data_IF_029353472252
#
_entry.id   IF_029353472252
#
_cell.length_a   1.000
_cell.length_b   1.000
_cell.length_c   1.000
_cell.angle_alpha   90.00
_cell.angle_beta   90.00
_cell.angle_gamma   90.00
#
_symmetry.space_group_name_H-M   'P 1'
#
loop_
_entity.id
_entity.type
_entity.pdbx_description
1 polymer ?
#
# COMPACT_ATOMS: atom_id res chain seq x y z
N UNK A 1 -7.98 34.19 13.76
CA UNK A 1 -6.87 34.21 14.65
C UNK A 1 -7.36 33.56 16.24
N UNK A 2 -8.80 33.49 16.27
CA UNK A 2 -9.07 33.05 17.79
C UNK A 2 -9.34 31.53 17.69
N UNK A 3 -8.88 31.15 16.60
CA UNK A 3 -9.37 29.67 17.07
C UNK A 3 -8.13 28.66 17.77
N UNK A 4 -7.06 29.48 18.27
CA UNK A 4 -5.86 28.71 18.80
C UNK A 4 -5.61 29.03 19.91
N UNK A 5 -6.71 29.71 21.09
CA UNK A 5 -6.28 29.96 22.12
C UNK A 5 -7.80 29.59 22.99
N UNK A 6 -7.53 28.48 23.72
CA UNK A 6 -8.75 28.40 25.04
C UNK A 6 -8.75 26.70 24.96
N UNK A 7 -8.04 25.98 25.07
CA UNK A 7 -7.79 24.64 26.16
C UNK A 7 -6.58 24.71 26.25
N UNK A 8 -6.34 24.65 27.76
CA UNK A 8 -5.13 24.82 28.73
C UNK A 8 -3.96 23.82 27.81
N UNK A 9 -3.01 24.51 27.85
CA UNK A 9 -1.64 23.75 27.25
C UNK A 9 -1.54 22.22 27.54
N UNK A 10 -2.41 21.26 26.77
CA UNK A 10 -2.03 19.91 27.03
C UNK A 10 -0.39 19.89 26.93
N UNK A 11 0.18 19.06 27.88
CA UNK A 11 1.65 18.46 27.64
C UNK A 11 2.11 17.89 26.20
N UNK A 12 3.02 17.99 25.40
CA UNK A 12 3.29 17.78 24.47
C UNK A 12 3.61 16.01 24.30
N UNK A 13 3.54 15.47 25.36
CA UNK A 13 3.77 14.28 25.23
C UNK A 13 2.14 13.27 25.07
N UNK A 14 1.44 14.35 26.05
CA UNK A 14 0.24 13.79 25.49
C UNK A 14 -0.47 13.87 24.42
N UNK A 15 -0.09 15.10 23.70
CA UNK A 15 -0.19 15.11 22.07
C UNK A 15 0.13 14.39 21.34
N UNK A 16 1.20 13.45 21.92
CA UNK A 16 1.61 12.77 21.12
C UNK A 16 1.26 11.38 20.73
N UNK A 17 0.98 10.73 22.11
CA UNK A 17 0.25 9.70 22.86
C UNK A 17 -1.22 9.66 21.53
N UNK A 18 -2.34 10.61 22.01
CA UNK A 18 -3.70 11.02 21.08
C UNK A 18 -3.26 11.12 19.76
N UNK A 19 -2.38 11.52 18.91
CA UNK A 19 -2.36 11.76 17.81
C UNK A 19 -1.48 10.69 16.61
N UNK A 20 -0.72 10.13 17.82
CA UNK A 20 0.39 8.93 17.44
C UNK A 20 -1.23 7.61 17.11
N UNK A 21 -1.61 7.27 17.65
CA UNK A 21 -2.50 6.37 18.48
C UNK A 21 -3.52 7.11 17.17
N UNK A 22 -4.42 7.90 17.00
CA UNK A 22 -5.28 8.11 15.82
C UNK A 22 -4.42 8.09 14.64
N UNK A 23 -3.54 8.03 14.17
CA UNK A 23 -2.23 7.79 12.94
C UNK A 23 -2.32 6.56 12.58
N UNK A 24 -2.70 5.18 13.69
CA UNK A 24 -2.63 3.94 13.17
C UNK A 24 -3.17 3.14 12.27
N UNK A 25 -4.83 4.16 11.97
CA UNK A 25 -5.90 4.25 11.10
C UNK A 25 -5.18 4.54 9.86
N UNK A 26 -4.37 5.15 9.73
CA UNK A 26 -4.18 5.50 8.42
C UNK A 26 -2.79 4.48 8.01
N UNK A 27 -2.92 3.61 7.01
CA UNK A 27 -2.25 2.32 6.16
C UNK A 27 -1.63 2.52 5.43
N UNK A 28 -1.22 4.11 5.00
CA UNK A 28 0.11 4.40 4.11
C UNK A 28 1.35 3.90 4.74
N UNK A 29 1.42 3.03 5.77
CA UNK A 29 2.86 2.02 5.59
C UNK A 29 2.60 1.53 7.14
N UNK A 30 3.55 0.35 6.94
CA UNK A 30 3.85 -0.63 7.76
C UNK A 30 4.20 -0.59 9.05
N UNK A 31 3.01 -0.73 10.15
CA UNK A 31 3.88 -0.39 11.75
C UNK A 31 4.12 -1.19 12.01
N UNK A 32 5.49 -1.98 12.82
CA UNK A 32 5.57 -3.10 14.01
C UNK A 32 4.76 -3.75 14.54
N UNK A 33 3.35 -3.05 14.73
CA UNK A 33 2.61 -3.93 15.85
C UNK A 33 3.40 -4.32 17.21
N UNK A 34 4.26 -3.92 17.45
CA UNK A 34 5.21 -4.18 18.83
C UNK A 34 4.92 -3.16 19.99
N UNK A 35 4.09 -3.57 20.73
CA UNK A 35 3.60 -2.87 22.36
C UNK A 35 4.47 -3.41 23.72
N UNK A 36 5.66 -3.49 23.90
CA UNK A 36 6.21 -4.04 25.58
C UNK A 36 5.84 -2.67 26.19
N UNK A 37 5.81 -2.93 27.63
CA UNK A 37 5.82 -1.68 28.19
C UNK A 37 6.92 -2.46 29.34
N UNK A 38 8.43 -1.36 29.56
CA UNK A 38 9.17 -2.03 30.73
C UNK A 38 8.48 -2.34 31.96
N UNK A 39 9.24 -2.94 32.24
CA UNK A 39 8.64 -3.92 33.62
C UNK A 39 9.66 -3.44 34.69
N UNK A 40 10.44 -2.54 34.40
CA UNK A 40 11.77 -1.95 35.56
C UNK A 40 13.13 -2.38 35.96
N UNK A 41 12.67 -3.48 35.15
CA UNK A 41 14.01 -4.65 35.35
C UNK A 41 14.49 -5.10 33.87
N UNK A 42 14.25 -4.42 33.33
CA UNK A 42 14.76 -4.73 31.25
C UNK A 42 14.82 -3.17 30.88
N UNK A 43 16.08 -3.26 30.10
CA UNK A 43 16.49 -1.43 29.48
C UNK A 43 15.46 -1.52 28.61
N UNK A 44 14.35 -0.14 28.09
CA UNK A 44 13.84 -0.02 26.86
C UNK A 44 12.19 -0.56 26.83
N UNK A 45 11.66 0.98 26.06
CA UNK A 45 10.21 0.45 26.33
C UNK A 45 9.56 0.37 24.45
N UNK A 46 9.51 -0.55 24.11
CA UNK A 46 9.11 -0.63 22.76
C UNK A 46 7.38 0.06 22.26
N UNK A 47 6.99 1.22 22.15
CA UNK A 47 6.00 1.50 21.51
C UNK A 47 5.39 1.25 20.42
N UNK A 48 3.84 0.85 19.70
CA UNK A 48 3.98 -0.03 18.73
C UNK A 48 2.94 1.51 17.75
N UNK A 49 3.28 2.60 18.25
CA UNK A 49 2.76 4.10 18.00
C UNK A 49 4.18 4.75 17.42
N UNK A 50 3.85 5.82 16.30
CA UNK A 50 4.40 6.61 15.46
C UNK A 50 5.43 6.44 14.52
N UNK A 51 6.21 5.36 14.75
CA UNK A 51 7.46 5.04 13.81
C UNK A 51 6.62 4.12 12.43
N UNK A 52 6.85 4.16 11.67
CA UNK A 52 6.30 3.85 10.73
C UNK A 52 7.87 3.13 9.35
N UNK A 53 7.86 2.56 8.53
CA UNK A 53 8.61 2.09 8.13
C UNK A 53 7.99 1.88 6.61
N UNK A 54 8.57 2.82 5.75
CA UNK A 54 8.44 3.03 4.37
C UNK A 54 10.04 2.58 3.80
N UNK A 55 9.61 2.20 2.23
CA UNK A 55 10.58 1.49 1.38
C UNK A 55 11.43 2.67 0.66
N UNK A 56 12.46 3.24 0.13
CA UNK A 56 13.02 3.87 -0.92
C UNK A 56 13.08 2.85 -2.34
N UNK A 57 13.50 3.80 -3.04
CA UNK A 57 13.36 3.79 -4.65
C UNK A 57 14.69 2.61 -4.77
N UNK A 58 15.43 2.31 -4.12
CA UNK A 58 16.40 1.47 -3.83
C UNK A 58 16.41 0.27 -2.64
N UNK A 59 15.12 -0.16 -2.35
CA UNK A 59 14.83 -1.22 -1.91
C UNK A 59 15.41 -1.03 -0.29
N UNK A 60 15.82 0.24 0.37
CA UNK A 60 16.30 0.16 1.74
C UNK A 60 14.88 0.59 2.24
N UNK A 61 14.76 -0.07 4.16
CA UNK A 61 13.98 0.40 4.96
C UNK A 61 13.91 1.65 5.35
N UNK A 62 12.92 2.09 5.41
CA UNK A 62 13.14 3.84 6.27
C UNK A 62 12.23 3.81 7.46
N UNK A 63 12.53 4.24 8.15
CA UNK A 63 11.57 4.65 9.53
C UNK A 63 11.60 6.04 9.55
N UNK A 64 10.24 6.05 9.45
CA UNK A 64 9.61 7.80 9.41
C UNK A 64 8.68 7.56 10.74
N UNK A 65 8.78 8.93 11.20
CA UNK A 65 7.99 9.74 12.42
C UNK A 65 6.64 9.59 11.92
N UNK A 66 5.42 8.91 12.28
CA UNK A 66 3.35 8.93 11.94
C UNK A 66 3.16 9.71 12.38
N UNK A 67 2.92 10.73 12.19
CA UNK A 67 1.76 11.70 13.09
C UNK A 67 0.71 12.50 12.51
N UNK A 68 -0.48 12.66 13.00
CA UNK A 68 -1.35 13.80 12.88
C UNK A 68 -0.93 15.18 12.95
N UNK A 69 -0.99 16.16 11.99
CA UNK A 69 -1.42 17.23 12.95
C UNK A 69 -1.96 17.79 13.89
N UNK A 70 -3.45 17.15 13.44
CA UNK A 70 -4.38 17.29 14.16
C UNK A 70 -5.35 16.32 13.80
N UNK A 71 -6.08 15.83 14.81
CA UNK A 71 -6.92 14.43 14.67
C UNK A 71 -8.63 15.65 15.20
N UNK A 72 -8.34 16.45 15.04
CA UNK A 72 -10.02 17.62 14.74
C UNK A 72 -9.99 16.74 13.70
N UNK A 73 -11.31 17.40 13.47
CA UNK A 73 -11.84 17.62 11.43
C UNK A 73 -12.94 18.01 11.87
N UNK A 74 -13.34 19.06 10.58
CA UNK A 74 -15.17 19.36 10.18
C UNK A 74 -15.48 18.63 9.36
N UNK A 75 -15.08 16.66 8.72
CA UNK A 75 -15.65 16.32 8.04
C UNK A 75 -15.87 14.94 9.15
N UNK A 76 -16.89 14.32 8.24
CA UNK A 76 -17.96 12.85 8.70
C UNK A 76 -17.80 11.83 7.95
N UNK A 77 -16.28 11.49 7.71
CA UNK A 77 -16.43 10.53 7.03
C UNK A 77 -16.68 8.84 7.61
N UNK A 78 -17.43 8.09 7.69
CA UNK A 78 -17.77 7.27 8.84
C UNK A 78 -17.34 6.14 8.73
N UNK A 79 -16.35 5.77 7.76
CA UNK A 79 -14.75 5.37 7.96
C UNK A 79 -14.34 5.70 9.11
N UNK A 80 -14.13 7.09 9.71
CA UNK A 80 -12.53 7.42 10.22
C UNK A 80 -12.67 7.69 11.26
N UNK A 81 -12.16 7.16 12.32
CA UNK A 81 -12.50 6.96 13.72
C UNK A 81 -12.16 8.47 14.15
N UNK A 82 -11.48 9.78 13.23
CA UNK A 82 -11.53 10.92 14.05
C UNK A 82 -12.43 11.85 13.12
N UNK A 83 -13.57 11.11 12.80
CA UNK A 83 -14.91 12.07 11.94
C UNK A 83 -15.49 12.99 13.37
N UNK A 84 -16.16 13.95 12.77
CA UNK A 84 -16.51 15.23 13.05
C UNK A 84 -17.53 14.67 14.29
N UNK A 85 -18.13 13.46 14.43
CA UNK A 85 -19.42 13.01 15.31
C UNK A 85 -18.93 11.96 16.38
N UNK A 86 -17.48 11.68 16.24
CA UNK A 86 -17.22 10.98 17.35
C UNK A 86 -16.82 11.50 18.43
N UNK A 87 -17.00 10.94 19.91
CA UNK A 87 -16.22 11.66 20.83
C UNK A 87 -14.86 10.43 21.52
N UNK A 88 -13.71 11.27 21.06
CA UNK A 88 -12.79 10.80 21.33
C UNK A 88 -11.67 11.98 21.48
N UNK A 89 -10.87 11.82 22.30
CA UNK A 89 -9.40 12.62 22.33
C UNK A 89 -9.45 13.32 21.39
N UNK A 90 -8.67 14.36 21.56
CA UNK A 90 -8.89 16.11 20.39
C UNK A 90 -7.20 16.63 21.14
N UNK A 91 -6.89 16.25 20.27
CA UNK A 91 -5.50 17.61 20.34
C UNK A 91 -5.15 17.78 18.95
N UNK A 92 -3.81 19.24 18.94
CA UNK A 92 -4.00 19.98 17.75
C UNK A 92 -1.90 20.11 18.29
N UNK A 93 -1.15 19.77 17.19
CA UNK A 93 0.04 20.35 17.56
C UNK A 93 0.07 21.35 16.16
N UNK A 94 1.06 22.75 17.09
CA UNK A 94 1.53 23.19 16.28
C UNK A 94 2.83 23.01 15.37
N UNK A 95 2.91 23.85 14.16
CA UNK A 95 4.05 23.52 13.57
C UNK A 95 5.54 23.62 14.00
N UNK A 96 5.69 24.30 15.06
CA UNK A 96 7.04 24.33 15.72
C UNK A 96 6.68 23.16 16.96
N UNK A 97 6.09 22.21 17.18
CA UNK A 97 6.06 21.10 17.97
C UNK A 97 6.34 20.14 17.26
N UNK A 98 5.63 19.81 16.13
CA UNK A 98 5.88 19.43 15.09
C UNK A 98 7.39 19.19 14.60
N UNK A 99 8.04 20.09 14.15
CA UNK A 99 9.33 20.77 13.90
C UNK A 99 10.50 19.65 15.20
N UNK A 100 9.91 20.01 16.49
CA UNK A 100 10.85 19.86 17.65
C UNK A 100 10.81 18.41 18.14
N UNK A 101 9.72 17.44 17.57
CA UNK A 101 9.68 16.08 17.35
C UNK A 101 10.64 15.49 16.43
N UNK A 102 10.42 16.02 15.18
CA UNK A 102 11.34 15.53 14.76
C UNK A 102 12.49 15.60 14.21
N UNK A 103 13.16 16.29 14.90
CA UNK A 103 14.49 16.82 15.50
C UNK A 103 15.13 15.91 16.14
N UNK A 104 14.15 16.14 17.39
CA UNK A 104 14.84 15.68 18.72
C UNK A 104 14.55 13.52 18.32
N UNK A 105 14.10 13.30 17.60
CA UNK A 105 13.88 11.68 17.03
C UNK A 105 14.92 11.25 16.27
N UNK A 106 14.66 12.51 14.85
CA UNK A 106 16.37 12.40 14.09
C UNK A 106 17.16 12.18 14.32
N UNK A 107 17.68 13.33 15.85
CA UNK A 107 19.11 13.24 16.14
C UNK A 107 19.47 11.99 17.55
N UNK A 108 17.99 11.39 17.84
CA UNK A 108 18.60 9.82 18.47
C UNK A 108 18.26 9.06 17.62
N UNK A 109 18.33 8.90 16.05
CA UNK A 109 18.49 7.66 15.03
C UNK A 109 17.39 7.26 15.27
N UNK A 110 16.28 7.71 15.67
CA UNK A 110 14.83 6.90 15.86
C UNK A 110 14.41 6.56 14.36
N UNK A 111 14.32 7.95 13.68
CA UNK A 111 13.83 8.13 12.22
C UNK A 111 14.99 8.78 11.10
N UNK A 112 14.48 7.79 10.04
CA UNK A 112 15.59 8.97 8.50
C UNK A 112 14.53 10.04 8.60
N UNK A 113 12.76 9.99 8.65
CA UNK A 113 11.66 11.27 8.06
C UNK A 113 10.80 11.07 8.94
N UNK A 114 10.09 11.95 8.27
CA UNK A 114 8.65 12.23 8.90
C UNK A 114 7.70 11.97 7.78
N UNK A 115 6.60 11.35 8.01
CA UNK A 115 5.30 11.27 7.59
C UNK A 115 4.03 11.60 8.61
N UNK A 116 3.86 13.10 7.83
CA UNK A 116 2.82 13.77 8.04
C UNK A 116 1.42 13.79 7.49
N UNK A 117 0.41 13.67 8.09
CA UNK A 117 -1.32 13.89 7.88
C UNK A 117 -1.75 14.69 8.54
N UNK A 118 -3.27 14.90 8.29
CA UNK A 118 -3.64 15.82 9.65
C UNK A 118 -5.32 15.39 9.50
N UNK A 119 -6.01 15.72 10.17
CA UNK A 119 -7.69 16.07 9.82
C UNK A 119 -7.70 17.04 9.43
N UNK A 120 -9.01 17.98 9.01
CA UNK A 120 -9.48 18.97 8.58
C UNK A 120 -9.74 20.39 9.77
N UNK A 121 -9.17 21.39 10.26
CA UNK A 121 -9.18 22.17 10.98
C UNK A 121 -9.56 23.82 10.04
N UNK A 122 -10.85 24.13 10.63
CA UNK A 122 -11.23 25.16 9.75
C UNK A 122 -11.44 25.28 8.04
N UNK A 123 -10.86 25.06 7.74
CA UNK A 123 -10.93 24.45 6.35
C UNK A 123 -10.12 23.75 5.51
N UNK A 124 -9.73 23.31 4.52
CA UNK A 124 -8.91 22.20 3.70
C UNK A 124 -7.33 23.01 3.00
N UNK A 125 -7.30 24.54 2.22
CA UNK A 125 -6.78 25.54 2.45
C UNK A 125 -5.59 25.85 3.76
N UNK A 126 -6.17 26.01 4.71
CA UNK A 126 -5.87 26.59 6.29
C UNK A 126 -5.20 25.51 6.52
N UNK A 127 -5.45 24.16 6.86
CA UNK A 127 -5.02 22.66 7.39
C UNK A 127 -3.69 22.87 6.30
N UNK A 128 -3.51 22.69 4.86
CA UNK A 128 -2.76 22.88 4.03
C UNK A 128 -1.26 23.87 4.20
N UNK A 129 -2.17 25.02 4.82
CA UNK A 129 -1.01 26.30 4.97
C UNK A 129 -0.29 25.80 6.30
N UNK A 130 -0.93 25.09 7.10
CA UNK A 130 -0.26 24.35 8.46
C UNK A 130 0.81 23.38 7.89
N UNK A 131 0.37 22.93 7.18
CA UNK A 131 1.28 21.10 6.58
C UNK A 131 2.02 22.39 5.84
N UNK A 132 2.20 23.27 5.44
CA UNK A 132 3.14 23.74 4.49
C UNK A 132 4.10 24.41 4.79
N UNK A 133 3.67 25.05 6.08
CA UNK A 133 4.83 25.96 7.06
C UNK A 133 5.50 24.98 7.93
N UNK A 134 5.18 24.21 8.48
CA UNK A 134 5.76 22.88 9.13
C UNK A 134 7.04 22.60 8.09
N UNK A 135 6.86 21.60 7.00
CA UNK A 135 7.57 21.53 6.50
C UNK A 135 8.65 22.64 5.61
N UNK A 136 8.32 23.65 5.62
CA UNK A 136 8.94 24.95 5.68
C UNK A 136 10.45 25.19 6.61
N UNK A 137 9.76 25.29 7.95
CA UNK A 137 10.42 25.31 9.00
C UNK A 137 11.73 24.39 8.82
N UNK A 138 11.03 22.88 8.86
CA UNK A 138 11.89 21.78 8.98
C UNK A 138 12.61 22.05 8.00
N UNK A 139 12.74 22.47 6.83
CA UNK A 139 13.72 22.81 5.79
C UNK A 139 14.44 24.07 5.65
N UNK A 140 13.86 25.11 5.87
CA UNK A 140 14.36 26.22 5.92
C UNK A 140 15.00 26.63 7.37
N UNK A 141 14.71 26.37 8.71
CA UNK A 141 14.88 27.20 9.79
C UNK A 141 15.54 25.94 10.59
N UNK A 142 15.40 24.81 10.41
CA UNK A 142 15.90 23.45 11.16
C UNK A 142 16.81 22.82 10.31
N UNK A 143 17.08 23.20 8.77
CA UNK A 143 17.51 22.22 8.25
C UNK A 143 17.69 21.27 7.41
N UNK A 144 16.41 20.41 8.09
CA UNK A 144 16.32 19.43 8.03
C UNK A 144 16.47 18.41 6.55
N UNK A 145 17.11 17.45 6.50
CA UNK A 145 17.41 16.69 5.03
C UNK A 145 16.84 15.73 4.81
N UNK A 146 16.45 15.03 6.27
CA UNK A 146 16.16 14.16 6.13
C UNK A 146 14.33 13.71 5.26
N UNK A 147 14.14 12.42 5.02
CA UNK A 147 12.74 12.44 4.02
C UNK A 147 11.64 12.88 4.79
N UNK A 148 10.69 13.20 3.64
CA UNK A 148 9.31 13.82 3.98
C UNK A 148 8.62 13.67 3.10
N UNK A 149 7.35 12.94 3.60
CA UNK A 149 6.12 12.24 2.97
C UNK A 149 4.98 12.96 3.26
N UNK A 150 4.31 14.04 2.97
CA UNK A 150 2.93 14.74 2.77
C UNK A 150 1.46 14.38 2.62
N UNK A 151 0.63 13.98 3.21
CA UNK A 151 -0.79 14.02 2.76
C UNK A 151 -1.35 15.24 2.02
N UNK A 152 -1.54 15.45 0.88
CA UNK A 152 -2.15 16.58 0.95
C UNK A 152 -3.41 16.17 0.97
N UNK A 153 -4.53 17.99 1.65
CA UNK A 153 -5.65 17.95 1.95
C UNK A 153 -6.66 18.17 0.86
N UNK A 154 -7.85 17.07 0.44
CA UNK A 154 -8.37 16.99 -0.56
C UNK A 154 -9.34 18.43 -0.61
N UNK A 155 -9.04 19.59 -1.58
CA UNK A 155 -9.98 20.01 -1.52
C UNK A 155 -9.24 21.34 -1.16
N UNK A 156 -7.96 21.47 -0.85
CA UNK A 156 -6.83 22.90 -0.53
C UNK A 156 -6.77 23.54 -1.68
N UNK A 157 -6.28 24.70 -1.96
CA UNK A 157 -5.81 25.73 -2.90
C UNK A 157 -4.52 25.68 -3.53
N UNK A 158 -4.53 25.52 -4.88
CA UNK A 158 -3.66 24.83 -5.84
C UNK A 158 -2.60 25.37 -5.54
N UNK A 159 -2.37 26.68 -5.33
CA UNK A 159 -0.77 26.92 -4.86
C UNK A 159 -0.09 26.77 -3.76
N UNK A 160 -0.85 26.81 -2.96
CA UNK A 160 -0.48 25.84 -1.54
C UNK A 160 -0.49 24.21 -1.71
N UNK A 161 -0.86 23.45 -2.40
CA UNK A 161 -0.34 22.18 -3.13
C UNK A 161 1.17 22.36 -3.17
N UNK A 162 1.30 23.29 -4.29
CA UNK A 162 2.20 23.37 -4.89
C UNK A 162 3.43 23.83 -4.66
N UNK A 163 3.00 24.66 -3.60
CA UNK A 163 4.73 25.53 -2.58
C UNK A 163 4.64 24.17 -1.90
N UNK A 164 4.00 23.27 -0.90
CA UNK A 164 4.32 22.04 -0.36
C UNK A 164 5.25 20.86 -0.99
N UNK A 165 4.68 21.14 -2.56
CA UNK A 165 5.36 19.89 -3.45
C UNK A 165 6.92 20.16 -3.74
N UNK A 166 7.63 21.06 -3.44
CA UNK A 166 9.19 21.51 -3.72
C UNK A 166 9.63 21.43 -2.07
N UNK A 167 8.97 21.38 -1.13
CA UNK A 167 9.72 21.02 0.06
C UNK A 167 9.62 19.69 0.62
N UNK A 168 8.65 18.73 -0.14
CA UNK A 168 8.94 17.46 0.41
C UNK A 168 9.38 16.57 -0.76
N UNK A 169 9.45 15.39 -0.09
CA UNK A 169 9.80 14.04 -1.24
C UNK A 169 8.99 13.56 -1.72
N UNK A 170 7.77 12.84 -0.76
CA UNK A 170 6.72 12.43 -1.63
C UNK A 170 5.40 13.08 -0.98
N UNK A 171 4.41 13.42 -1.76
CA UNK A 171 2.94 13.56 -1.60
C UNK A 171 1.92 12.93 -2.05
N UNK A 172 0.99 12.55 -1.21
CA UNK A 172 -0.18 11.24 -1.17
C UNK A 172 -1.55 12.00 -1.13
N UNK A 173 -2.34 11.73 -1.96
CA UNK A 173 -4.10 12.17 -1.84
C UNK A 173 -4.80 11.13 -2.05
N UNK A 174 -5.38 10.34 -0.80
CA UNK A 174 -6.23 9.23 -0.65
C UNK A 174 -7.60 9.64 -1.42
N UNK A 175 -7.26 8.24 -1.97
CA UNK A 175 -8.90 7.82 -3.06
C UNK A 175 -10.10 7.79 -1.99
N UNK A 176 -9.53 7.35 -1.03
CA UNK A 176 -10.46 6.45 -0.05
C UNK A 176 -11.31 5.22 -0.15
N UNK A 177 -11.94 5.36 -1.62
CA UNK A 177 -12.56 4.47 -2.19
C UNK A 177 -13.02 4.75 -3.48
N UNK A 178 -12.97 3.38 -4.29
CA UNK A 178 -13.04 2.99 -5.37
C UNK A 178 -13.67 3.62 -5.87
N UNK A 179 -15.48 3.83 -6.13
CA UNK A 179 -16.44 4.61 -6.60
C UNK A 179 -16.87 5.79 -6.18
N UNK A 180 -17.44 6.75 -6.75
CA UNK A 180 -18.19 7.89 -6.32
C UNK A 180 -19.18 7.73 -5.38
N UNK A 181 -19.89 6.66 -5.75
CA UNK A 181 -20.99 6.46 -5.21
C UNK A 181 -20.66 6.01 -3.75
N UNK A 182 -19.85 4.98 -3.53
CA UNK A 182 -19.19 4.72 -1.98
C UNK A 182 -18.64 5.70 -1.06
N UNK A 183 -17.75 6.88 -1.69
CA UNK A 183 -17.79 8.05 -1.25
C UNK A 183 -18.83 8.89 -1.41
N UNK A 184 -19.60 9.23 -1.85
CA UNK A 184 -20.87 9.95 -1.63
C UNK A 184 -21.42 9.24 -0.30
N UNK A 185 -21.62 8.37 -0.21
CA UNK A 185 -22.16 7.44 0.97
C UNK A 185 -21.47 7.20 2.33
N UNK A 186 -20.25 7.26 1.97
CA UNK A 186 -19.33 7.01 3.34
C UNK A 186 -18.30 8.38 3.78
N UNK A 187 -17.99 9.21 2.97
CA UNK A 187 -17.10 10.58 2.98
C UNK A 187 -18.79 11.37 2.46
N UNK A 188 -19.51 12.03 2.98
CA UNK A 188 -20.48 13.14 2.70
C UNK A 188 -19.52 14.29 2.37
N UNK A 189 -18.58 15.02 2.80
CA UNK A 189 -17.74 16.08 2.43
C UNK A 189 -16.73 16.10 1.57
N UNK A 190 -16.11 14.52 0.90
CA UNK A 190 -15.52 14.71 0.00
C UNK A 190 -16.29 14.38 -1.21
N UNK A 191 -15.63 15.20 -2.21
CA UNK A 191 -16.04 15.00 -3.51
C UNK A 191 -15.22 14.13 -4.52
N UNK A 192 -15.35 13.74 -5.76
CA UNK A 192 -14.01 12.68 -7.01
C UNK A 192 -13.41 13.86 -7.08
N UNK A 193 -13.97 15.15 -7.35
CA UNK A 193 -13.02 15.90 -7.94
C UNK A 193 -12.04 17.07 -7.10
N UNK A 194 -12.47 17.15 -5.70
CA UNK A 194 -11.68 17.47 -4.70
C UNK A 194 -10.46 16.45 -4.11
N UNK A 195 -10.51 15.32 -4.96
CA UNK A 195 -9.31 14.11 -4.43
C UNK A 195 -8.82 14.00 -6.13
N UNK A 196 -9.15 14.03 -7.12
CA UNK A 196 -8.65 13.75 -8.78
C UNK A 196 -7.95 15.30 -8.71
N UNK A 197 -8.16 16.24 -8.60
CA UNK A 197 -7.57 17.24 -9.12
C UNK A 197 -6.45 18.03 -8.59
N UNK A 198 -6.21 18.13 -7.06
CA UNK A 198 -4.46 17.78 -6.79
C UNK A 198 -3.85 16.51 -7.15
N UNK A 199 -4.56 15.48 -7.36
CA UNK A 199 -3.88 14.49 -7.98
C UNK A 199 -2.99 14.80 -9.19
N UNK A 200 -3.88 15.29 -10.10
CA UNK A 200 -3.34 16.09 -11.43
C UNK A 200 -2.37 16.74 -11.71
N UNK A 201 -2.71 17.86 -10.34
CA UNK A 201 -1.35 19.09 -10.53
C UNK A 201 -0.49 18.72 -9.93
N UNK A 202 -0.52 17.70 -8.69
CA UNK A 202 1.25 16.63 -8.65
C UNK A 202 1.59 16.34 -9.48
N UNK A 203 1.39 15.58 -10.47
CA UNK A 203 1.25 14.64 -11.66
C UNK A 203 1.76 15.48 -12.66
N UNK A 204 1.25 16.63 -13.22
CA UNK A 204 1.60 17.72 -13.93
C UNK A 204 3.01 18.42 -13.16
N UNK A 205 3.03 18.94 -12.52
CA UNK A 205 3.83 19.27 -11.72
C UNK A 205 5.29 18.52 -11.22
N UNK A 206 4.96 17.57 -11.30
CA UNK A 206 6.23 16.12 -11.57
C UNK A 206 6.76 16.59 -13.44
N UNK A 207 5.73 16.09 -13.89
CA UNK A 207 6.25 16.18 -15.31
C UNK A 207 6.75 17.24 -15.84
N UNK A 208 6.63 18.58 -15.15
CA UNK A 208 7.47 20.23 -15.64
C UNK A 208 8.16 19.57 -15.10
N UNK A 209 8.53 19.38 -13.24
CA UNK A 209 10.05 19.44 -12.77
C UNK A 209 10.86 18.40 -13.24
N UNK A 210 10.87 17.41 -13.93
CA UNK A 210 11.53 16.54 -14.86
C UNK A 210 12.43 17.16 -15.69
N UNK A 211 11.18 17.87 -17.29
CA UNK A 211 11.54 19.14 -17.92
C UNK A 211 12.85 20.06 -17.32
N UNK A 212 12.62 20.36 -16.59
CA UNK A 212 13.39 21.75 -15.69
C UNK A 212 14.23 21.17 -15.47
N UNK A 213 14.83 19.70 -14.39
CA UNK A 213 15.57 19.08 -14.30
C UNK A 213 16.87 18.92 -15.32
N UNK A 214 16.10 18.67 -16.47
CA UNK A 214 16.71 18.15 -17.87
C UNK A 214 17.64 19.60 -18.20
N UNK A 215 17.17 20.78 -18.36
CA UNK A 215 17.55 21.69 -18.69
C UNK A 215 18.50 22.49 -17.51
N UNK A 216 18.30 22.73 -16.39
CA UNK A 216 18.94 23.15 -15.39
C UNK A 216 19.03 22.51 -14.33
N UNK A 217 20.68 22.12 -14.27
CA UNK A 217 20.85 21.14 -13.36
C UNK A 217 20.74 21.24 -12.08
N UNK A 218 20.91 22.62 -11.51
CA UNK A 218 20.28 22.78 -10.05
C UNK A 218 18.50 22.98 -9.62
N UNK A 219 17.67 22.73 -10.80
CA UNK A 219 16.64 23.13 -10.47
C UNK A 219 16.05 22.45 -9.14
N UNK A 220 15.19 23.09 -8.51
CA UNK A 220 14.74 22.56 -6.80
C UNK A 220 13.52 21.37 -7.40
N UNK A 221 14.26 19.84 -6.67
CA UNK A 221 12.98 18.87 -7.04
C UNK A 221 11.60 18.94 -6.23
N UNK A 222 10.47 18.85 -7.26
CA UNK A 222 8.81 19.02 -7.23
C UNK A 222 8.72 16.96 -6.92
N UNK A 223 8.19 16.59 -5.58
CA UNK A 223 7.89 15.45 -5.23
C UNK A 223 8.79 14.69 -5.76
N UNK A 224 10.55 14.59 -5.34
CA UNK A 224 10.91 13.27 -6.37
C UNK A 224 10.55 12.26 -5.59
N UNK A 225 10.21 11.87 -5.06
CA UNK A 225 9.51 10.22 -4.80
C UNK A 225 8.42 9.88 -5.21
N UNK A 226 7.86 10.65 -6.07
CA UNK A 226 6.48 10.74 -6.54
C UNK A 226 5.43 10.89 -5.96
N UNK A 227 4.05 10.25 -6.74
CA UNK A 227 2.95 10.64 -5.87
C UNK A 227 2.45 9.31 -5.33
N UNK A 228 1.53 8.63 -4.71
CA UNK A 228 1.05 8.39 -4.11
C UNK A 228 -0.49 7.99 -3.42
N UNK A 229 -1.40 7.01 -3.48
CA UNK A 229 -2.74 7.34 -3.24
C UNK A 229 -3.04 6.34 -2.36
N UNK A 230 -4.06 5.91 -1.75
CA UNK A 230 -4.56 4.93 -0.62
C UNK A 230 -6.48 4.69 -0.89
N UNK A 231 -6.96 3.39 -1.09
CA UNK A 231 -8.23 2.56 -1.26
C UNK A 231 -8.38 1.70 -0.06
N UNK A 232 -9.83 2.07 0.84
CA UNK A 232 -10.31 1.30 1.71
C UNK A 232 -10.69 -0.04 0.87
N UNK A 233 -10.36 -1.25 1.57
CA UNK A 233 -11.22 -2.24 1.06
C UNK A 233 -12.46 -3.13 1.62
N UNK A 234 -13.51 -3.34 1.13
CA UNK A 234 -14.46 -3.68 2.41
C UNK A 234 -15.19 -3.06 3.18
N UNK A 235 -15.10 -1.88 3.03
CA UNK A 235 -16.11 -0.70 3.07
C UNK A 235 -17.51 -0.84 2.70
N UNK A 236 -16.78 -0.79 1.69
CA UNK A 236 -18.16 -0.57 0.44
C UNK A 236 -18.08 -1.94 -0.96
N UNK A 237 -19.26 -2.09 -1.65
CA UNK A 237 -19.56 -3.67 -2.02
C UNK A 237 -18.78 -3.55 -3.34
N UNK A 238 -17.71 -3.04 -3.58
CA UNK A 238 -17.03 -3.09 -4.54
C UNK A 238 -16.07 -4.16 -4.95
N UNK A 239 -16.32 -5.08 -6.37
CA UNK A 239 -15.08 -6.39 -6.36
C UNK A 239 -13.98 -6.09 -6.88
N UNK A 240 -13.12 -6.91 -6.21
CA UNK A 240 -11.69 -6.69 -6.89
C UNK A 240 -11.31 -6.45 -8.09
N UNK A 241 -12.10 -7.02 -9.27
CA UNK A 241 -12.04 -6.80 -10.65
C UNK A 241 -12.01 -5.09 -10.63
N UNK A 242 -13.21 -4.46 -9.98
CA UNK A 242 -13.63 -3.20 -10.03
C UNK A 242 -12.52 -2.29 -9.06
N UNK A 243 -12.04 -2.91 -8.60
CA UNK A 243 -10.54 -2.04 -7.30
C UNK A 243 -9.28 -1.99 -8.50
N UNK A 244 -8.93 -3.52 -9.08
CA UNK A 244 -7.67 -3.56 -9.74
C UNK A 244 -7.77 -2.74 -10.98
N UNK A 245 -8.98 -2.60 -11.26
CA UNK A 245 -9.31 -1.47 -12.58
C UNK A 245 -9.08 -0.29 -12.39
N UNK A 246 -9.41 0.22 -11.21
CA UNK A 246 -9.30 1.65 -10.63
C UNK A 246 -7.47 1.90 -10.60
N UNK A 247 -7.13 1.17 -9.92
CA UNK A 247 -5.66 1.02 -9.54
C UNK A 247 -4.79 1.31 -10.74
N UNK A 248 -5.37 0.43 -11.98
CA UNK A 248 -4.62 0.68 -13.01
C UNK A 248 -4.63 1.91 -13.87
N UNK A 249 -5.89 1.87 -13.99
CA UNK A 249 -6.48 3.75 -14.38
C UNK A 249 -5.45 4.43 -13.80
N UNK A 250 -5.31 4.25 -12.52
CA UNK A 250 -4.58 5.59 -11.58
C UNK A 250 -3.13 5.56 -12.34
N UNK A 251 -2.45 4.14 -11.81
CA UNK A 251 -1.06 4.19 -12.69
C UNK A 251 -0.88 4.72 -13.67
N UNK A 252 -1.71 4.96 -15.04
CA UNK A 252 -2.10 5.00 -16.07
C UNK A 252 -1.91 6.52 -16.44
N UNK A 253 -2.93 6.89 -15.45
CA UNK A 253 -3.38 8.80 -15.81
C UNK A 253 -2.71 9.64 -14.92
N UNK A 254 -2.07 9.01 -13.71
CA UNK A 254 -1.52 10.10 -12.88
C UNK A 254 -0.08 9.48 -12.51
N UNK A 255 0.44 8.47 -13.12
CA UNK A 255 1.76 8.27 -12.83
C UNK A 255 2.23 7.67 -11.56
N UNK A 256 1.48 7.41 -11.11
CA UNK A 256 1.30 6.86 -9.39
C UNK A 256 2.72 5.90 -9.31
N UNK A 257 3.26 6.28 -8.40
CA UNK A 257 4.17 5.25 -7.73
C UNK A 257 3.70 3.74 -6.71
N UNK A 258 2.24 4.22 -6.27
CA UNK A 258 2.35 2.97 -5.83
C UNK A 258 0.46 3.60 -5.45
N UNK A 259 -0.37 2.44 -5.21
CA UNK A 259 -1.72 2.39 -4.56
C UNK A 259 -1.56 1.72 -3.73
N UNK A 260 -2.08 1.91 -2.11
CA UNK A 260 -2.11 1.19 -0.95
C UNK A 260 -3.72 0.70 -0.94
N UNK A 261 -3.55 -0.42 -0.05
CA UNK A 261 -5.13 -1.29 -0.23
C UNK A 261 -5.01 -1.53 1.45
N UNK A 262 -6.17 -0.98 1.90
CA UNK A 262 -6.86 -0.79 3.49
C UNK A 262 -7.76 -1.82 3.54
N UNK A 263 -7.34 -2.91 4.48
CA UNK A 263 -8.68 -3.54 4.74
C UNK A 263 -9.71 -2.83 5.90
N UNK A 264 -10.95 -2.40 5.33
CA UNK A 264 -11.45 -1.91 6.14
C UNK A 264 -11.71 -2.02 8.03
N UNK A 265 -11.80 -1.75 8.72
CA UNK A 265 -11.84 -1.99 10.33
C UNK A 265 -13.05 -0.80 10.72
N UNK A 266 -13.74 -1.73 11.09
CA UNK A 266 -15.38 -0.77 12.14
C UNK A 266 -15.02 -0.59 13.15
N UNK A 267 -13.52 0.57 13.09
CA UNK A 267 -13.19 1.43 14.59
C UNK A 267 -14.45 2.26 15.01
N UNK A 268 -15.47 2.50 14.24
CA UNK A 268 -16.42 3.35 14.85
C UNK A 268 -17.73 3.01 15.46
N UNK A 269 -18.02 1.81 15.57
CA UNK A 269 -18.98 0.95 16.01
C UNK A 269 -20.08 1.18 15.11
N UNK A 270 -20.09 2.24 13.64
CA UNK A 270 -21.55 2.66 12.84
C UNK A 270 -21.94 1.56 12.36
N UNK A 271 -23.31 1.22 13.27
CA UNK A 271 -24.29 -0.25 12.60
C UNK A 271 -24.42 0.29 11.04
N UNK A 272 -24.18 1.68 10.23
CA UNK A 272 -24.76 1.38 9.43
C UNK A 272 -23.31 1.10 7.90
N UNK A 273 -22.10 0.68 8.73
CA UNK A 273 -21.09 0.18 8.14
C UNK A 273 -21.44 -1.66 8.32
N UNK A 274 -20.29 -2.32 7.55
CA UNK A 274 -20.58 -3.73 6.93
C UNK A 274 -19.94 -4.17 8.32
N UNK A 275 -20.76 -4.92 9.36
CA UNK A 275 -19.81 -5.87 10.10
C UNK A 275 -19.63 -7.00 9.40
N UNK A 276 -18.15 -6.99 8.56
CA UNK A 276 -17.68 -8.14 8.59
C UNK A 276 -17.59 -9.48 9.32
N UNK A 277 -17.96 -10.33 9.75
CA UNK A 277 -18.18 -11.54 10.04
C UNK A 277 -16.31 -12.22 9.78
N UNK A 278 -15.66 -12.73 10.78
CA UNK A 278 -14.36 -13.06 10.68
C UNK A 278 -13.23 -11.91 10.84
N UNK A 279 -13.64 -10.44 10.91
CA UNK A 279 -12.78 -8.79 10.78
C UNK A 279 -12.90 -8.61 9.63
N UNK A 280 -11.31 -8.03 9.84
CA UNK A 280 -10.71 -6.91 8.41
C UNK A 280 -10.71 -8.47 7.22
N UNK A 281 -10.79 -7.91 5.61
CA UNK A 281 -10.63 -8.54 5.05
C UNK A 281 -9.20 -8.46 4.58
N UNK A 282 -8.30 -9.24 5.36
CA UNK A 282 -6.76 -9.43 5.03
C UNK A 282 -6.64 -9.85 4.08
N UNK A 283 -6.79 -10.95 3.84
CA UNK A 283 -6.84 -11.93 2.69
C UNK A 283 -6.76 -11.41 1.81
N UNK A 284 -7.74 -10.45 1.09
CA UNK A 284 -8.33 -9.69 0.07
C UNK A 284 -7.62 -8.65 0.10
N UNK A 285 -6.94 -8.00 1.04
CA UNK A 285 -5.68 -6.81 0.87
C UNK A 285 -4.45 -7.34 0.57
N UNK A 286 -4.31 -8.72 0.98
CA UNK A 286 -2.66 -9.30 0.33
C UNK A 286 -3.23 -9.51 -0.91
N UNK A 287 -3.72 -10.47 -1.38
CA UNK A 287 -4.81 -10.37 -2.80
C UNK A 287 -4.15 -9.99 -3.79
N UNK A 288 -4.77 -8.10 -3.54
CA UNK A 288 -4.71 -6.82 -4.17
C UNK A 288 -3.42 -6.46 -4.36
N UNK A 289 -2.81 -6.40 -3.23
CA UNK A 289 -1.07 -6.11 -3.54
C UNK A 289 -0.17 -6.99 -4.08
N UNK A 290 -0.62 -8.10 -3.83
CA UNK A 290 -0.09 -9.38 -5.30
C UNK A 290 -0.88 -8.91 -6.84
N UNK A 291 -1.74 -8.73 -6.92
CA UNK A 291 -1.92 -7.83 -8.24
C UNK A 291 -1.54 -6.78 -8.52
N UNK A 292 -1.61 -5.81 -7.79
CA UNK A 292 -1.21 -4.33 -7.70
C UNK A 292 0.42 -4.64 -8.41
N UNK A 293 1.43 -6.04 -7.91
CA UNK A 293 2.80 -6.02 -8.57
C UNK A 293 2.64 -7.06 -9.47
N UNK A 294 1.58 -7.84 -10.08
CA UNK A 294 1.50 -8.23 -11.54
C UNK A 294 1.27 -7.26 -12.41
N UNK A 295 0.30 -5.93 -12.31
CA UNK A 295 0.20 -4.93 -13.04
C UNK A 295 1.70 -4.00 -13.34
N UNK A 296 2.25 -3.47 -12.52
CA UNK A 296 2.98 -2.40 -12.42
C UNK A 296 4.27 -3.35 -12.85
N UNK A 297 4.97 -4.35 -12.50
CA UNK A 297 6.44 -5.12 -12.95
C UNK A 297 6.01 -6.14 -13.96
N UNK A 298 5.12 -7.00 -14.35
CA UNK A 298 5.36 -8.32 -14.82
C UNK A 298 4.32 -8.01 -15.98
N UNK A 299 3.75 -6.94 -16.07
CA UNK A 299 3.38 -6.17 -17.51
C UNK A 299 1.81 -6.78 -17.26
N UNK A 300 1.53 -7.64 -16.92
CA UNK A 300 -0.22 -8.22 -16.58
C UNK A 300 -1.42 -6.81 -16.51
N UNK A 301 -2.48 -6.91 -17.26
CA UNK A 301 -3.50 -5.94 -16.93
C UNK A 301 -4.15 -6.65 -16.32
N UNK A 302 -5.47 -5.86 -15.80
CA UNK A 302 -6.49 -5.93 -14.84
C UNK A 302 -7.33 -6.87 -15.21
N UNK A 303 -7.90 -6.97 -16.52
CA UNK A 303 -8.82 -7.64 -17.52
C UNK A 303 -8.19 -8.90 -17.71
N UNK A 304 -6.87 -9.26 -17.82
CA UNK A 304 -5.72 -10.70 -17.94
C UNK A 304 -6.56 -11.40 -16.36
N UNK A 305 -6.42 -10.75 -15.46
CA UNK A 305 -6.44 -11.11 -13.87
C UNK A 305 -7.47 -11.50 -13.80
N UNK A 306 -8.68 -10.52 -13.33
CA UNK A 306 -10.28 -10.87 -13.35
C UNK A 306 -11.15 -10.21 -14.02
N UNK A 307 -12.49 -10.90 -14.18
CA UNK A 307 -13.22 -10.19 -15.27
C UNK A 307 -15.01 -10.44 -14.33
N UNK A 308 -15.69 -9.62 -15.05
CA UNK A 308 -17.12 -9.63 -14.59
C UNK A 308 -17.72 -10.75 -13.93
N UNK A 309 -17.56 -12.03 -14.83
CA UNK A 309 -17.82 -13.05 -14.41
C UNK A 309 -16.81 -13.95 -13.23
N UNK A 310 -15.85 -13.66 -13.35
CA UNK A 310 -15.12 -13.73 -12.14
C UNK A 310 -13.96 -12.31 -10.98
N UNK A 311 -14.84 -11.67 -10.11
CA UNK A 311 -14.72 -10.52 -10.04
C UNK A 311 -14.01 -10.48 -8.95
N UNK A 312 -13.59 -11.71 -8.11
CA UNK A 312 -13.37 -11.70 -6.71
C UNK A 312 -11.58 -12.40 -7.13
N UNK A 313 -10.43 -12.48 -6.47
CA UNK A 313 -9.62 -12.99 -6.15
C UNK A 313 -9.68 -14.58 -5.61
N UNK A 314 -9.18 -15.42 -6.05
CA UNK A 314 -8.87 -16.72 -5.57
C UNK A 314 -8.29 -16.85 -4.14
N UNK A 315 -8.99 -17.45 -2.99
CA UNK A 315 -8.61 -17.42 -1.83
C UNK A 315 -7.12 -18.36 -1.59
N UNK A 316 -7.22 -19.55 -2.39
CA UNK A 316 -6.16 -20.31 -1.74
C UNK A 316 -5.35 -20.09 -2.72
N UNK A 317 -4.87 -19.69 -4.38
CA UNK A 317 -3.73 -19.39 -5.11
C UNK A 317 -3.30 -17.79 -5.25
N UNK A 318 -2.59 -17.59 -5.28
CA UNK A 318 -2.35 -16.10 -5.46
C UNK A 318 -2.51 -15.93 -7.15
N UNK A 319 -2.84 -14.58 -7.23
CA UNK A 319 -3.28 -14.01 -8.90
C UNK A 319 -2.20 -14.65 -9.97
N UNK A 320 -1.44 -15.01 -9.24
CA UNK A 320 -0.18 -15.45 -10.79
C UNK A 320 -0.44 -16.98 -10.96
N UNK A 321 -0.61 -17.54 -10.03
CA UNK A 321 -0.94 -19.41 -9.56
C UNK A 321 -2.46 -19.14 -10.39
N UNK A 322 -3.79 -18.46 -10.32
CA UNK A 322 -4.41 -18.53 -10.44
C UNK A 322 -4.90 -18.05 -11.70
N UNK A 323 -4.43 -17.19 -12.57
CA UNK A 323 -4.23 -16.58 -13.82
C UNK A 323 -3.46 -18.10 -14.82
N UNK A 324 -2.00 -18.64 -14.07
CA UNK A 324 -1.54 -19.67 -15.07
C UNK A 324 -2.22 -20.94 -14.65
N UNK A 325 -3.07 -21.60 -14.31
CA UNK A 325 -3.72 -22.38 -13.71
C UNK A 325 -4.92 -22.37 -14.83
N UNK A 326 -5.82 -21.13 -15.07
CA UNK A 326 -6.65 -20.98 -16.21
C UNK A 326 -5.86 -20.76 -17.51
N UNK A 327 -4.87 -21.09 -17.44
CA UNK A 327 -4.67 -20.56 -18.77
C UNK A 327 -3.07 -21.80 -19.35
N UNK A 328 -3.61 -23.32 -18.77
CA UNK A 328 -2.93 -24.23 -19.38
C UNK A 328 -2.06 -24.40 -20.42
N UNK A 329 -3.02 -23.63 -21.49
CA UNK A 329 -3.01 -24.08 -22.89
C UNK A 329 -1.63 -22.91 -23.42
N UNK A 330 -1.21 -21.99 -22.49
CA UNK A 330 0.13 -21.48 -22.64
C UNK A 330 1.62 -22.33 -22.18
N UNK A 331 1.26 -23.13 -21.44
CA UNK A 331 2.31 -24.25 -20.81
C UNK A 331 2.59 -25.40 -21.42
N UNK A 332 3.79 -26.04 -21.20
CA UNK A 332 4.67 -25.43 -20.02
C UNK A 332 5.42 -24.26 -21.07
N UNK A 333 6.27 -23.47 -20.37
CA UNK A 333 7.09 -22.68 -21.12
C UNK A 333 8.71 -23.19 -20.99
N UNK A 334 9.07 -23.14 -22.30
CA UNK A 334 10.80 -23.43 -22.77
C UNK A 334 11.61 -22.06 -22.02
N UNK A 335 12.22 -22.55 -21.16
CA UNK A 335 13.11 -21.79 -19.93
C UNK A 335 14.31 -21.03 -20.53
N UNK A 336 14.87 -22.25 -21.79
CA UNK A 336 16.32 -21.48 -22.76
C UNK A 336 15.75 -20.49 -23.77
N UNK A 337 14.54 -20.75 -24.23
CA UNK A 337 13.31 -20.33 -25.47
C UNK A 337 13.06 -18.72 -25.12
N UNK A 338 12.03 -18.98 -24.16
CA UNK A 338 10.95 -18.16 -24.18
C UNK A 338 11.63 -16.76 -23.77
N UNK A 339 10.65 -15.42 -24.29
CA UNK A 339 10.64 -14.12 -23.84
C UNK A 339 10.78 -14.04 -22.61
N UNK A 340 11.51 -13.03 -22.01
CA UNK A 340 11.23 -12.64 -20.52
C UNK A 340 9.36 -12.00 -20.39
N UNK A 341 9.07 -11.40 -21.43
CA UNK A 341 7.42 -11.46 -21.16
C UNK A 341 6.65 -12.81 -21.01
N UNK A 342 7.21 -13.94 -21.30
CA UNK A 342 6.10 -15.60 -21.02
C UNK A 342 7.13 -15.59 -19.64
N UNK A 343 8.30 -15.51 -19.49
CA UNK A 343 9.16 -16.20 -18.19
C UNK A 343 8.09 -15.30 -17.05
N UNK A 344 8.08 -14.07 -17.33
CA UNK A 344 7.06 -13.05 -16.43
C UNK A 344 5.69 -13.55 -15.88
N UNK A 345 5.12 -14.39 -16.70
CA UNK A 345 3.87 -15.28 -16.77
C UNK A 345 4.39 -16.96 -15.77
N UNK A 346 4.89 -17.04 -15.96
CA UNK A 346 5.33 -18.34 -14.99
C UNK A 346 5.25 -18.23 -13.14
N UNK A 347 4.67 -18.65 -12.71
CA UNK A 347 4.39 -19.16 -11.29
C UNK A 347 5.74 -19.16 -10.55
N UNK A 348 6.34 -18.83 -9.64
CA UNK A 348 7.14 -18.92 -8.85
C UNK A 348 8.48 -18.00 -10.13
N UNK A 349 8.30 -17.72 -10.85
CA UNK A 349 9.38 -16.83 -11.53
C UNK A 349 9.18 -15.20 -11.41
N UNK A 350 10.68 -14.74 -10.73
CA UNK A 350 9.96 -13.27 -10.39
C UNK A 350 10.98 -12.50 -11.32
N UNK A 351 10.98 -11.15 -11.66
CA UNK A 351 11.83 -10.31 -12.45
C UNK A 351 12.65 -10.02 -12.03
N UNK A 352 13.29 -10.51 -10.70
CA UNK A 352 14.46 -10.72 -10.87
C UNK A 352 14.91 -12.09 -10.95
N UNK A 353 14.45 -13.05 -11.20
CA UNK A 353 14.95 -14.33 -11.67
C UNK A 353 14.82 -14.54 -13.12
N UNK A 354 13.58 -13.92 -14.02
CA UNK A 354 13.45 -14.01 -14.85
C UNK A 354 14.64 -13.43 -15.75
N UNK A 355 14.72 -12.16 -15.18
CA UNK A 355 16.09 -11.22 -15.96
C UNK A 355 17.31 -12.38 -15.83
N UNK A 356 17.81 -12.28 -14.97
CA UNK A 356 18.90 -13.20 -14.92
C UNK A 356 18.49 -14.98 -15.58
N UNK A 357 17.74 -15.61 -15.79
CA UNK A 357 17.34 -16.52 -16.66
C UNK A 357 17.55 -15.65 -18.05
N UNK A 358 17.33 -14.81 -18.63
CA UNK A 358 17.82 -14.27 -19.49
C UNK A 358 19.33 -14.07 -19.79
N UNK A 359 19.63 -13.49 -19.05
CA UNK A 359 21.39 -13.66 -18.88
C UNK A 359 22.24 -14.85 -18.85
N UNK A 360 21.86 -15.21 -18.13
CA UNK A 360 22.40 -16.39 -17.93
C UNK A 360 22.30 -17.95 -18.98
N UNK A 361 21.19 -18.01 -19.70
CA UNK A 361 20.91 -18.58 -20.87
C UNK A 361 22.23 -18.03 -22.38
N UNK A 362 22.69 -17.27 -22.07
CA UNK A 362 23.57 -16.82 -23.32
C UNK A 362 24.72 -17.34 -22.96
N UNK A 363 25.10 -18.02 -21.91
CA UNK A 363 26.27 -18.70 -21.75
C UNK A 363 26.39 -20.50 -21.67
N UNK A 364 24.73 -20.69 -21.88
CA UNK A 364 24.69 -22.21 -22.03
C UNK A 364 22.83 -22.24 -21.71
N UNK A 365 22.84 -23.52 -22.05
CA UNK A 365 21.30 -24.45 -21.85
C UNK A 365 21.51 -24.02 -20.11
N UNK A 366 20.09 -24.08 -19.18
CA UNK A 366 20.13 -23.94 -18.24
C UNK A 366 19.43 -25.39 -17.57
N UNK A 367 19.71 -25.62 -16.68
CA UNK A 367 18.62 -26.71 -15.94
C UNK A 367 18.37 -26.38 -14.83
N UNK A 368 17.13 -27.48 -13.99
CA UNK A 368 16.68 -27.26 -13.06
C UNK A 368 17.53 -27.03 -11.79
N UNK A 369 18.57 -27.21 -11.38
CA UNK A 369 19.44 -27.24 -10.55
C UNK A 369 20.10 -25.33 -10.43
N UNK A 370 20.44 -25.10 -11.55
CA UNK A 370 20.77 -23.72 -12.52
C UNK A 370 19.19 -22.80 -12.00
N UNK A 371 18.32 -23.23 -12.34
CA UNK A 371 16.81 -21.91 -11.88
C UNK A 371 16.96 -22.08 -10.59
N UNK A 372 17.34 -23.20 -9.66
CA UNK A 372 17.06 -23.05 -8.10
C UNK A 372 18.29 -21.88 -7.76
N UNK A 373 19.62 -21.93 -8.34
CA UNK A 373 20.42 -21.23 -8.11
C UNK A 373 19.99 -19.89 -8.12
N UNK A 374 19.46 -19.77 -9.45
CA UNK A 374 18.96 -18.32 -9.89
C UNK A 374 17.91 -17.62 -9.14
N UNK A 375 17.13 -18.68 -7.93
CA UNK A 375 15.99 -17.81 -7.35
C UNK A 375 15.04 -18.09 -7.91
N UNK A 376 14.43 -19.11 -8.74
CA UNK A 376 13.21 -19.43 -9.45
C UNK A 376 12.72 -20.85 -8.15
N UNK A 377 11.14 -20.26 -7.63
CA UNK A 377 10.73 -21.05 -6.69
C UNK A 377 10.21 -22.09 -7.56
N UNK A 378 11.31 -23.09 -7.46
CA UNK A 378 10.68 -24.48 -8.58
C UNK A 378 9.61 -25.14 -7.55
N UNK A 379 9.17 -25.17 -6.62
CA UNK A 379 7.82 -26.05 -6.39
C UNK A 379 6.45 -25.11 -6.93
N UNK A 380 6.71 -23.75 -7.45
CA UNK A 380 5.34 -23.26 -7.92
C UNK A 380 5.76 -23.22 -9.59
N UNK A 381 6.81 -23.23 -9.65
CA UNK A 381 7.28 -23.30 -11.35
C UNK A 381 7.22 -24.43 -12.44
N UNK A 382 7.40 -25.93 -11.56
CA UNK A 382 7.81 -26.50 -12.28
C UNK A 382 6.96 -27.68 -12.87
N UNK A 383 5.49 -27.15 -12.59
CA UNK A 383 4.13 -27.28 -13.36
C UNK A 383 4.21 -26.76 -15.07
N UNK A 384 4.47 -25.49 -15.00
CA UNK A 384 4.55 -24.46 -15.95
C UNK A 384 5.84 -24.68 -16.88
N UNK A 385 6.96 -24.68 -16.48
CA UNK A 385 8.07 -24.87 -17.50
C UNK A 385 9.12 -26.13 -17.65
N UNK A 386 9.81 -26.02 -19.07
CA UNK A 386 10.46 -27.14 -19.38
C UNK A 386 11.91 -26.55 -19.61
N UNK A 387 13.36 -27.58 -19.15
CA UNK A 387 14.63 -27.09 -19.39
C UNK A 387 14.84 -28.19 -20.78
N UNK A 388 15.12 -27.68 -21.38
CA UNK A 388 15.39 -28.24 -22.87
C UNK A 388 14.70 -29.30 -23.50
N UNK A 389 13.37 -29.04 -23.53
CA UNK A 389 12.16 -29.70 -24.22
C UNK A 389 11.54 -31.35 -23.01
N UNK A 390 12.47 -30.88 -21.58
CA UNK A 390 12.11 -31.72 -20.35
C UNK A 390 11.27 -31.43 -19.71
N UNK A 391 9.99 -31.61 -18.77
CA UNK A 391 9.86 -30.97 -17.61
C UNK A 391 10.91 -31.92 -16.42
N UNK A 392 10.46 -31.52 -15.07
CA UNK A 392 11.49 -31.83 -14.43
C UNK A 392 10.91 -33.12 -13.64
N UNK A 393 9.60 -33.42 -13.52
CA UNK A 393 9.19 -34.80 -13.21
C UNK A 393 7.49 -35.02 -14.02
N UNK A 394 8.01 -36.04 -14.38
CA UNK A 394 6.26 -36.58 -15.35
C UNK A 394 4.96 -36.10 -14.09
N UNK A 395 4.62 -34.67 -14.77
CA UNK A 395 3.83 -34.02 -14.53
C UNK A 395 2.06 -34.10 -14.87
N UNK A 396 1.14 -34.33 -14.73
CA UNK A 396 0.08 -33.98 -15.27
C UNK A 396 -0.48 -32.69 -15.65
N UNK A 397 -0.11 -31.94 -16.57
CA UNK A 397 -1.00 -30.80 -16.50
C UNK A 397 -2.45 -30.70 -17.19
N UNK A 398 -3.02 -30.58 -15.89
CA UNK A 398 -4.50 -30.70 -15.61
C UNK A 398 -4.71 -30.01 -14.55
N UNK A 399 -5.60 -28.86 -14.46
CA UNK A 399 -6.29 -27.80 -13.21
C UNK A 399 -6.06 -28.70 -11.98
N UNK A 400 -7.06 -29.54 -11.45
CA UNK A 400 -7.04 -30.19 -10.14
C UNK A 400 -6.09 -30.84 -9.52
N UNK A 401 -5.00 -31.46 -10.36
CA UNK A 401 -3.62 -32.13 -10.36
C UNK A 401 -2.65 -31.19 -9.54
N UNK A 402 -2.55 -29.68 -10.25
CA UNK A 402 -1.70 -28.62 -10.31
C UNK A 402 -2.12 -27.81 -9.22
N UNK A 403 -3.41 -27.65 -8.76
CA UNK A 403 -4.38 -26.83 -7.76
C UNK A 403 -3.69 -27.74 -6.31
N UNK A 404 -4.06 -29.31 -6.35
CA UNK A 404 -3.58 -29.74 -5.32
C UNK A 404 -2.41 -29.70 -5.18
N UNK A 405 -1.85 -29.92 -5.72
CA UNK A 405 -0.05 -29.54 -5.39
C UNK A 405 0.31 -28.22 -5.13
N UNK A 406 -0.30 -27.29 -5.82
CA UNK A 406 0.38 -25.81 -5.38
C UNK A 406 -0.43 -25.31 -3.80
N UNK A 407 -1.55 -25.92 -3.39
CA UNK A 407 -1.92 -25.66 -2.15
C UNK A 407 -1.87 -26.89 -0.96
N UNK A 408 -1.73 -25.98 0.11
CA UNK A 408 -1.34 -26.98 1.58
C UNK A 408 -2.71 -27.61 1.63
N UNK A 409 -2.30 -28.61 2.57
CA UNK A 409 -3.66 -29.39 2.90
C UNK A 409 -4.24 -28.59 3.79
N UNK A 410 -3.58 -28.02 5.18
CA UNK A 410 -4.30 -26.67 6.04
C UNK A 410 -4.91 -25.75 5.59
N UNK A 411 -4.39 -25.57 3.58
CA UNK A 411 -5.35 -24.57 2.89
C UNK A 411 -6.60 -25.37 2.66
N UNK A 412 -6.60 -26.72 2.01
CA UNK A 412 -7.76 -27.37 1.57
C UNK A 412 -8.65 -27.71 2.91
N UNK A 413 -8.36 -28.30 4.15
CA UNK A 413 -9.14 -28.33 4.99
C UNK A 413 -9.81 -27.04 5.30
N UNK A 414 -9.12 -26.01 5.53
CA UNK A 414 -9.61 -24.74 5.82
C UNK A 414 -10.58 -23.94 5.14
N UNK A 415 -10.58 -24.19 4.25
CA UNK A 415 -11.61 -23.68 2.59
C UNK A 415 -12.33 -25.13 2.06
N UNK A 416 -12.63 -25.86 3.04
CA UNK A 416 -13.56 -26.59 2.54
C UNK A 416 -13.48 -27.82 0.87
N UNK A 417 -12.48 -27.61 0.61
CA UNK A 417 -12.05 -27.97 -0.78
C UNK A 417 -11.93 -29.38 -0.96
N UNK A 418 -11.93 -30.49 -0.14
CA UNK A 418 -12.18 -31.81 -0.10
C UNK A 418 -13.25 -32.63 -0.73
N UNK A 419 -13.14 -32.55 -1.66
CA UNK A 419 -13.82 -33.37 -2.45
C UNK A 419 -15.41 -32.26 -4.00
N UNK A 420 -14.32 -30.81 -4.00
CA UNK A 420 -15.03 -29.70 -4.78
C UNK A 420 -14.54 -29.52 -6.08
N UNK A 421 -14.98 -28.84 -7.06
CA UNK A 421 -14.43 -28.39 -7.90
C UNK A 421 -14.20 -27.28 -7.52
N UNK A 422 -13.11 -26.45 -7.76
CA UNK A 422 -12.11 -25.57 -7.80
C UNK A 422 -13.17 -24.04 -7.83
N UNK A 423 -14.17 -24.01 -7.63
CA UNK A 423 -14.82 -22.89 -7.47
C UNK A 423 -14.77 -21.76 -7.25
N UNK A 424 -14.69 -20.50 -7.66
CA UNK A 424 -14.10 -19.55 -6.66
C UNK A 424 -15.47 -19.32 -5.92
N UNK A 425 -14.71 -19.14 -4.48
CA UNK A 425 -15.45 -18.94 -3.41
C UNK A 425 -15.55 -17.26 -3.63
N UNK A 426 -17.25 -16.94 -2.92
CA UNK A 426 -17.30 -15.21 -3.16
C UNK A 426 -17.08 -15.25 -1.31
N UNK A 427 -16.78 -13.84 -0.91
CA UNK A 427 -16.70 -13.13 -0.04
C UNK A 427 -17.93 -13.56 1.35
N UNK A 428 -19.45 -13.85 0.32
CA UNK A 428 -19.77 -14.02 1.04
C UNK A 428 -20.54 -15.33 1.34
N UNK A 429 -19.36 -16.27 0.70
CA UNK A 429 -19.84 -17.54 0.99
C UNK A 429 -19.07 -17.32 2.37
N UNK A 430 -19.96 -18.51 3.43
CA UNK A 430 -20.04 -18.26 5.37
C UNK A 430 -18.55 -19.10 5.37
N UNK A 431 -17.00 -18.26 4.87
CA UNK A 431 -15.67 -19.07 5.37
C UNK A 431 -15.22 -17.96 5.85
N UNK A 432 -14.97 -18.12 6.94
CA UNK A 432 -14.19 -17.53 8.06
C UNK A 432 -13.02 -17.40 7.42
N UNK A 433 -12.83 -16.48 7.65
CA UNK A 433 -11.40 -15.59 6.98
C UNK A 433 -10.35 -15.15 7.94
N UNK A 434 -10.24 -16.67 8.97
CA UNK A 434 -9.21 -16.07 10.41
C UNK A 434 -7.85 -16.09 10.39
N UNK A 435 -7.77 -16.41 8.53
CA UNK A 435 -5.96 -16.62 8.91
C UNK A 435 -5.42 -14.91 9.04
N UNK A 436 -4.87 -14.04 10.48
CA UNK A 436 -4.14 -13.10 10.12
C UNK A 436 -2.84 -13.69 9.07
N UNK A 437 -2.96 -12.63 8.22
CA UNK A 437 -1.86 -12.37 7.12
C UNK A 437 -0.84 -12.08 8.23
N UNK A 438 0.21 -12.92 8.40
CA UNK A 438 1.59 -12.73 9.06
C UNK A 438 2.46 -11.60 8.51
N UNK A 439 3.46 -10.56 9.71
CA UNK A 439 3.60 -9.45 9.60
C UNK A 439 4.52 -10.09 8.35
N UNK A 440 5.78 -11.02 8.01
CA UNK A 440 6.40 -11.31 6.90
C UNK A 440 5.42 -11.51 5.80
N UNK A 441 4.36 -11.90 5.25
CA UNK A 441 3.52 -11.98 4.12
C UNK A 441 2.99 -10.59 4.03
N UNK A 442 2.61 -9.70 4.87
CA UNK A 442 2.40 -7.91 4.37
C UNK A 442 3.61 -7.78 4.04
N UNK A 443 4.61 -7.70 4.83
CA UNK A 443 6.07 -7.42 4.24
C UNK A 443 6.72 -8.02 2.77
N UNK A 444 6.24 -9.17 2.53
CA UNK A 444 6.56 -9.35 1.47
C UNK A 444 5.47 -8.99 0.06
N UNK A 445 4.43 -8.55 0.38
CA UNK A 445 3.49 -8.52 -0.31
C UNK A 445 4.12 -6.74 -0.53
N UNK A 446 4.11 -5.93 0.05
CA UNK A 446 4.70 -4.63 0.38
C UNK A 446 5.73 -4.33 -0.40
N UNK A 447 6.75 -5.48 -0.79
CA UNK A 447 8.21 -5.44 -0.90
C UNK A 447 8.13 -6.02 -2.56
N UNK A 448 7.09 -6.60 -2.99
CA UNK A 448 6.79 -7.61 -4.16
C UNK A 448 7.92 -9.25 -3.95
N UNK A 449 8.19 -9.04 -3.06
CA UNK A 449 8.43 -10.66 -3.14
C UNK A 449 7.39 -11.35 -2.33
N UNK A 450 7.07 -11.89 -4.41
CA UNK A 450 6.52 -13.50 -4.29
C UNK A 450 7.05 -14.68 -4.26
#
# INVERSE_FOLDING_TARGET
MEYLVSKGEMPLEDKLNILTDAAKYDVACTSSGVDRKGDGKSIGNCVAAGICHSFSGDGRCISLLKILMTNECIFDCKYCRNRRSNDVPRATFTPEEICTLTMEFYRRNYIEGLFLSSGIIGNPTFTQELICRTVWLLRNRYRFNGYVHVKAIPGAAPEIIQQTGFLVDRMSVNLELPTAEGLRSLAPNKHRKSILTPMRQIQTGIQVNRNDLVLYRNAPKFVGGGQSTQMIIGATPESDYQIINVAESLYQKFDLKRVFYSAFVNVTGDKSLPALPGGPPLLREHRLYQADWLLRFYGFRAEELLDEKRPYFNVMLDPKEDWAVRHLERFPVEINRAPLEELLRVPGIGVKSAGRIVAARRSGSLTFPDLKKIGVVLKRALYFITCSGRMMYPVKIEEDYIVRNLTTEKDRVRFGSDGMSYKQLSLFDDVEFTRPVTVIERQQAAVGQL
#
